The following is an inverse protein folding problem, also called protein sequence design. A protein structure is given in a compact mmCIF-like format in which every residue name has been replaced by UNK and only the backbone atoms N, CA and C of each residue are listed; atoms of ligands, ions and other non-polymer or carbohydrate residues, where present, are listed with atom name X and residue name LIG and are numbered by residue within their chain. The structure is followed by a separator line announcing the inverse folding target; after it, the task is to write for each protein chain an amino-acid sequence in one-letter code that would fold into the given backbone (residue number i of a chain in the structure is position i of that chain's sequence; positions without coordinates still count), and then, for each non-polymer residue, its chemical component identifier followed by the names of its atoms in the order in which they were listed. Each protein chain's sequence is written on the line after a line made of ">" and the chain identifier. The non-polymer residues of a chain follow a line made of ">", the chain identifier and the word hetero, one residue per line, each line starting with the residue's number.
data_IF_466046518153
#
_entry.id   IF_466046518153
#
_cell.length_a   1.000
_cell.length_b   1.000
_cell.length_c   1.000
_cell.angle_alpha   90.00
_cell.angle_beta   90.00
_cell.angle_gamma   90.00
#
_symmetry.space_group_name_H-M   'P 1'
#
loop_
_entity.id
_entity.type
_entity.pdbx_description
1 polymer ?
#
# COMPACT_ATOMS: atom_id res chain seq x y z
N UNK A 1 1.04 8.10 20.69
CA UNK A 1 1.00 6.94 20.02
C UNK A 1 -0.40 6.99 19.03
N UNK A 2 0.09 7.02 17.50
CA UNK A 2 -0.86 6.91 16.66
C UNK A 2 -2.04 5.64 16.82
N UNK A 3 -3.46 5.54 16.73
CA UNK A 3 -4.36 4.38 16.85
C UNK A 3 -4.06 2.96 16.25
N UNK A 4 -2.77 3.70 15.00
CA UNK A 4 -3.09 2.33 14.64
C UNK A 4 -1.61 1.81 15.35
N UNK A 5 -0.53 2.13 15.62
CA UNK A 5 0.34 1.92 16.63
C UNK A 5 0.29 0.94 17.87
N UNK A 6 -1.16 1.40 18.58
CA UNK A 6 -2.13 1.07 19.76
C UNK A 6 -2.08 0.02 19.10
N UNK A 7 -3.18 -0.24 18.40
CA UNK A 7 -3.66 -1.73 17.85
C UNK A 7 -2.58 -2.58 17.25
N UNK A 8 -1.68 -2.21 16.86
CA UNK A 8 -0.38 -3.64 16.77
C UNK A 8 0.05 -4.13 18.09
N UNK A 9 0.40 -3.16 18.80
CA UNK A 9 0.64 -3.50 20.04
C UNK A 9 -0.43 -4.60 20.86
N UNK A 10 -1.66 -4.09 20.59
CA UNK A 10 -2.79 -4.98 21.40
C UNK A 10 -2.98 -6.62 20.43
N UNK A 11 -2.48 -6.33 19.02
CA UNK A 11 -2.10 -7.82 18.70
C UNK A 11 -1.05 -8.45 18.68
N UNK A 12 0.12 -7.57 18.95
CA UNK A 12 1.34 -8.32 19.25
C UNK A 12 1.22 -9.15 20.90
N UNK A 13 0.77 -8.50 22.27
CA UNK A 13 0.03 -8.80 23.33
C UNK A 13 -0.88 -10.18 22.98
N UNK A 14 -1.81 -10.12 22.21
CA UNK A 14 -2.44 -11.26 22.14
C UNK A 14 -1.85 -11.94 21.64
N UNK A 15 -0.90 -11.87 20.41
CA UNK A 15 -0.48 -13.45 19.88
C UNK A 15 1.00 -14.08 20.96
N UNK A 16 1.38 -13.27 21.76
CA UNK A 16 2.15 -13.59 22.94
C UNK A 16 1.54 -14.69 24.36
N UNK A 17 0.42 -13.58 24.19
CA UNK A 17 -0.24 -14.83 25.47
C UNK A 17 -1.54 -16.03 24.70
N UNK A 18 -1.49 -15.72 23.40
CA UNK A 18 -1.91 -17.41 22.89
C UNK A 18 -1.02 -18.36 22.30
N UNK A 19 0.41 -17.88 22.12
CA UNK A 19 1.14 -18.72 21.45
C UNK A 19 2.09 -18.87 22.96
N UNK A 20 2.21 -18.20 24.28
CA UNK A 20 2.78 -18.81 25.19
C UNK A 20 4.24 -19.72 25.35
N UNK A 21 3.12 -20.97 25.24
CA UNK A 21 4.05 -21.55 25.08
C UNK A 21 4.51 -22.55 23.86
N UNK A 22 4.33 -21.90 23.09
CA UNK A 22 5.04 -22.25 22.07
C UNK A 22 6.63 -21.72 21.81
N UNK A 23 7.46 -22.70 20.90
CA UNK A 23 8.79 -22.21 20.80
C UNK A 23 9.20 -21.40 19.73
N UNK A 24 8.02 -19.67 19.85
CA UNK A 24 8.22 -19.05 18.90
C UNK A 24 8.40 -17.85 19.94
N UNK A 25 8.91 -16.03 19.47
CA UNK A 25 8.72 -14.98 20.00
C UNK A 25 8.08 -14.14 19.04
N UNK A 26 7.38 -13.15 19.09
CA UNK A 26 7.05 -12.28 18.70
C UNK A 26 7.94 -10.73 19.07
N UNK A 27 7.78 -10.16 18.17
CA UNK A 27 8.13 -8.50 17.94
C UNK A 27 7.36 -7.55 17.22
N UNK A 28 7.20 -6.44 17.94
CA UNK A 28 6.69 -5.11 17.21
C UNK A 28 8.26 -4.49 16.80
N UNK A 29 7.92 -4.81 14.64
CA UNK A 29 8.81 -3.82 14.41
C UNK A 29 8.99 -2.34 14.62
N UNK A 30 8.01 -1.69 15.29
CA UNK A 30 7.73 -0.12 15.03
C UNK A 30 7.22 0.29 13.49
N UNK A 31 6.60 1.37 13.53
CA UNK A 31 6.31 1.97 12.32
C UNK A 31 7.17 3.12 11.70
N UNK A 32 8.81 2.97 12.53
CA UNK A 32 10.00 3.59 11.16
C UNK A 32 10.57 2.83 10.51
N UNK A 33 10.33 1.72 10.08
CA UNK A 33 10.89 0.57 8.61
C UNK A 33 9.80 0.07 7.90
N UNK A 34 9.47 1.12 7.23
CA UNK A 34 8.12 0.98 5.87
C UNK A 34 8.63 -0.87 5.07
N UNK A 35 9.64 -1.18 5.39
CA UNK A 35 10.37 -2.17 4.62
C UNK A 35 9.96 -3.35 4.86
N UNK A 36 9.43 -3.36 6.62
CA UNK A 36 9.27 -4.58 7.80
C UNK A 36 7.82 -4.48 7.84
N UNK A 37 7.31 -5.34 7.82
CA UNK A 37 6.02 -5.63 8.02
C UNK A 37 5.62 -5.86 9.84
N UNK A 38 4.52 -5.57 10.77
CA UNK A 38 4.41 -4.87 11.69
C UNK A 38 4.86 -5.71 13.17
N UNK A 39 4.81 -7.43 12.82
CA UNK A 39 5.24 -8.05 13.41
C UNK A 39 6.00 -8.89 13.06
N UNK A 40 7.00 -9.32 13.45
CA UNK A 40 7.83 -10.55 13.04
C UNK A 40 7.64 -11.51 14.40
N UNK A 41 7.60 -12.76 13.16
CA UNK A 41 7.45 -14.32 13.97
C UNK A 41 9.29 -14.87 13.91
N UNK A 42 9.73 -15.27 15.18
CA UNK A 42 11.09 -15.47 16.01
C UNK A 42 10.85 -17.12 15.88
N UNK A 43 11.31 -17.66 15.67
CA UNK A 43 11.77 -19.13 16.08
C UNK A 43 13.64 -19.72 16.30
N UNK A 44 13.60 -19.82 17.07
CA UNK A 44 15.45 -20.63 16.91
C UNK A 44 16.10 -19.21 16.69
N UNK A 45 15.61 -18.14 17.38
CA UNK A 45 16.76 -17.16 16.86
C UNK A 45 16.83 -16.02 15.58
N UNK A 46 16.03 -16.32 14.77
CA UNK A 46 15.77 -16.00 13.21
C UNK A 46 14.35 -15.82 13.21
N UNK A 47 14.50 -14.50 12.41
CA UNK A 47 13.25 -14.29 11.88
C UNK A 47 12.37 -15.77 11.18
N UNK A 48 10.89 -16.35 10.93
CA UNK A 48 10.88 -17.26 10.04
C UNK A 48 10.09 -16.48 9.24
N UNK A 49 8.93 -15.78 9.68
CA UNK A 49 7.71 -14.87 8.61
C UNK A 49 7.65 -13.66 9.62
N UNK A 50 6.72 -13.07 8.99
CA UNK A 50 5.80 -11.68 8.96
C UNK A 50 4.23 -11.77 8.92
N UNK A 51 3.95 -10.96 10.71
CA UNK A 51 2.22 -10.55 10.51
C UNK A 51 1.90 -9.49 9.97
N UNK A 52 1.57 -9.19 9.28
CA UNK A 52 0.68 -7.97 8.88
C UNK A 52 -0.52 -7.25 9.95
N UNK A 53 -0.37 -6.57 10.58
CA UNK A 53 -1.77 -6.22 11.15
C UNK A 53 -2.84 -5.31 10.38
N UNK A 54 -3.48 -5.31 10.58
CA UNK A 54 -4.58 -4.38 9.69
C UNK A 54 -5.85 -4.63 10.58
N UNK A 55 -6.15 -2.84 11.26
CA UNK A 55 -7.85 -2.68 11.35
C UNK A 55 -8.72 -2.73 10.32
N UNK A 56 -10.11 -3.20 10.84
CA UNK A 56 -11.29 -3.42 9.59
C UNK A 56 -11.31 -2.57 8.95
N UNK A 57 -11.03 -1.61 8.60
CA UNK A 57 -11.19 -0.40 7.14
C UNK A 57 -9.53 0.25 6.85
N UNK A 58 -8.32 -0.67 7.25
CA UNK A 58 -7.49 -0.46 7.24
C UNK A 58 -7.04 -0.31 5.37
N UNK A 59 -6.09 0.77 5.28
CA UNK A 59 -5.54 0.68 3.80
C UNK A 59 -5.02 -0.66 3.64
N UNK A 60 -4.89 -1.27 2.67
CA UNK A 60 -3.93 -3.11 2.66
C UNK A 60 -2.62 -2.65 2.23
N UNK A 61 -2.76 -1.75 1.12
CA UNK A 61 -1.81 -1.72 0.05
C UNK A 61 -1.52 -0.26 -0.82
N UNK A 62 -0.30 0.37 -1.10
CA UNK A 62 -0.61 1.05 -2.18
C UNK A 62 0.65 1.23 -3.44
N UNK A 63 0.32 1.56 -3.96
CA UNK A 63 2.03 2.00 -5.30
C UNK A 63 1.60 3.10 -6.00
N UNK A 64 2.40 4.24 -6.27
CA UNK A 64 2.36 5.10 -6.96
C UNK A 64 2.76 4.31 -8.46
N UNK A 65 2.06 5.63 -9.25
CA UNK A 65 1.85 5.73 -10.98
C UNK A 65 2.23 6.81 -11.07
N UNK A 66 3.29 7.17 -12.33
CA UNK A 66 3.37 8.65 -12.92
C UNK A 66 2.33 8.54 -14.38
N UNK A 67 1.53 10.16 -14.86
CA UNK A 67 1.45 9.80 -15.70
C UNK A 67 1.85 10.63 -16.72
N UNK A 68 1.90 10.59 -17.62
CA UNK A 68 2.35 10.47 -19.24
C UNK A 68 1.02 11.51 -19.85
N UNK A 69 1.36 12.28 -20.20
CA UNK A 69 0.09 13.28 -20.70
C UNK A 69 0.31 13.21 -22.44
N UNK A 70 1.71 13.00 -22.69
CA UNK A 70 1.75 12.84 -24.27
C UNK A 70 1.34 11.79 -24.68
N UNK A 71 1.83 10.89 -24.10
CA UNK A 71 1.22 9.13 -24.34
C UNK A 71 0.24 8.73 -23.48
N UNK A 72 -0.70 9.18 -22.87
CA UNK A 72 -1.72 9.11 -22.10
C UNK A 72 -2.03 8.26 -21.56
N UNK A 73 -0.61 7.79 -20.39
CA UNK A 73 -0.75 6.51 -20.08
C UNK A 73 0.35 6.70 -18.38
N UNK A 74 0.16 5.86 -18.12
CA UNK A 74 0.54 5.54 -16.58
C UNK A 74 1.44 4.89 -16.40
N UNK A 75 2.85 4.97 -15.92
CA UNK A 75 3.84 3.95 -15.24
C UNK A 75 3.98 3.85 -13.88
N UNK A 76 4.18 2.47 -14.08
CA UNK A 76 4.70 2.62 -12.41
C UNK A 76 5.70 2.56 -11.91
N UNK A 77 6.07 3.99 -10.46
CA UNK A 77 6.52 4.54 -10.40
C UNK A 77 8.39 3.76 -9.78
N UNK A 78 9.35 3.68 -10.47
CA UNK A 78 10.63 3.95 -9.54
C UNK A 78 10.92 3.88 -8.02
N UNK A 79 10.10 4.69 -7.67
CA UNK A 79 10.86 5.18 -6.21
C UNK A 79 9.17 4.74 -5.52
N UNK A 80 8.26 3.32 -6.34
CA UNK A 80 7.84 2.43 -5.23
C UNK A 80 9.00 1.12 -4.54
N UNK A 81 8.39 0.60 -3.17
CA UNK A 81 9.37 -0.22 -2.44
C UNK A 81 8.29 -1.21 -2.86
N UNK A 82 7.14 -1.53 -3.38
CA UNK A 82 6.89 -2.44 -3.87
C UNK A 82 6.95 -2.98 -5.36
N UNK A 83 7.82 -4.51 -5.62
CA UNK A 83 7.84 -5.14 -6.72
C UNK A 83 6.73 -5.19 -7.91
N UNK A 84 6.83 -4.75 -9.28
CA UNK A 84 5.86 -5.08 -10.07
C UNK A 84 5.44 -6.32 -10.04
N UNK A 85 4.35 -7.17 -10.08
CA UNK A 85 3.76 -8.58 -10.64
C UNK A 85 2.76 -8.23 -11.58
N UNK A 86 2.39 -8.95 -12.06
CA UNK A 86 1.63 -9.44 -13.86
C UNK A 86 -0.15 -8.46 -12.64
N UNK A 87 -0.54 -8.30 -11.49
CA UNK A 87 -1.67 -7.86 -11.53
C UNK A 87 -1.85 -6.18 -11.44
N UNK A 88 -0.09 -5.77 -11.33
CA UNK A 88 0.06 -4.53 -11.33
C UNK A 88 0.08 -3.60 -12.90
N UNK A 89 0.48 -4.82 -13.68
CA UNK A 89 0.25 -4.46 -15.02
C UNK A 89 -1.14 -4.07 -15.55
N UNK A 90 -2.28 -5.37 -15.11
CA UNK A 90 -3.66 -4.96 -15.03
C UNK A 90 -4.24 -4.14 -14.86
N UNK A 91 -3.95 -3.48 -13.77
CA UNK A 91 -4.58 -2.42 -12.89
C UNK A 91 -3.71 -1.00 -13.64
N UNK A 92 -2.95 -0.62 -14.03
CA UNK A 92 -2.41 0.51 -14.96
C UNK A 92 -3.59 0.02 -15.86
N UNK A 93 -3.09 -1.13 -16.73
CA UNK A 93 -3.57 -0.87 -18.05
C UNK A 93 -5.13 -0.55 -17.97
N UNK A 94 -5.71 -1.02 -16.88
CA UNK A 94 -7.38 -0.60 -17.16
C UNK A 94 -7.34 1.12 -16.39
N UNK A 95 -6.51 1.40 -15.92
CA UNK A 95 -6.28 2.82 -15.75
C UNK A 95 -5.92 3.96 -16.94
N UNK A 96 -4.86 3.02 -18.25
CA UNK A 96 -4.56 3.67 -19.42
C UNK A 96 -5.93 3.69 -20.41
N UNK A 97 -6.24 2.32 -20.40
CA UNK A 97 -7.68 2.65 -21.22
C UNK A 97 -8.99 3.85 -20.74
N UNK A 98 -9.16 4.23 -19.91
CA UNK A 98 -9.77 5.32 -19.38
C UNK A 98 -8.97 6.40 -18.44
N UNK A 99 -7.86 6.85 -19.51
CA UNK A 99 -6.57 7.80 -18.82
C UNK A 99 -7.15 9.08 -18.25
N UNK A 100 -8.06 10.32 -18.71
CA UNK A 100 -8.34 11.33 -18.38
C UNK A 100 -9.18 11.20 -17.58
N UNK A 101 -10.31 10.34 -17.09
CA UNK A 101 -11.19 9.71 -16.03
C UNK A 101 -10.02 9.78 -14.86
N UNK A 102 -9.10 8.95 -14.54
CA UNK A 102 -7.40 8.69 -13.53
C UNK A 102 -6.82 10.06 -13.14
N UNK A 103 -6.42 10.79 -14.86
CA UNK A 103 -5.40 11.80 -14.53
C UNK A 103 -6.00 12.63 -14.07
N UNK A 104 -7.54 13.11 -14.16
CA UNK A 104 -8.42 13.84 -13.33
C UNK A 104 -9.09 13.71 -12.05
N UNK A 105 -8.84 12.62 -11.12
CA UNK A 105 -9.30 12.36 -10.09
C UNK A 105 -9.80 12.51 -8.65
N UNK A 106 -8.08 13.80 -9.18
CA UNK A 106 -8.02 14.95 -7.43
C UNK A 106 -7.76 13.63 -6.23
N UNK A 107 -7.71 14.88 -5.19
CA UNK A 107 -7.69 13.56 -4.16
C UNK A 107 -8.73 12.64 -3.71
N UNK A 108 -9.90 13.18 -4.18
CA UNK A 108 -11.36 12.20 -3.71
C UNK A 108 -10.91 10.82 -4.32
N UNK A 109 -10.25 10.95 -5.57
CA UNK A 109 -9.79 9.84 -6.36
C UNK A 109 -11.17 9.48 -7.08
N UNK A 110 -10.75 8.31 -8.19
CA UNK A 110 -11.34 7.67 -9.07
C UNK A 110 -11.53 6.10 -8.62
N UNK A 111 -13.16 5.75 -8.74
CA UNK A 111 -12.64 4.20 -8.22
C UNK A 111 -12.46 3.90 -9.73
N UNK A 112 -11.57 2.35 -9.11
CA UNK A 112 -10.60 1.03 -10.18
C UNK A 112 -11.75 0.13 -10.10
N UNK A 113 -12.30 -0.05 -11.17
CA UNK A 113 -13.69 -1.14 -11.11
C UNK A 113 -13.29 -2.08 -12.03
N UNK A 114 -12.19 -3.17 -11.60
CA UNK A 114 -12.07 -4.45 -12.39
C UNK A 114 -12.50 -5.38 -11.76
N UNK A 115 -11.90 -6.83 -11.83
CA UNK A 115 -12.26 -8.06 -10.62
C UNK A 115 -11.79 -7.81 -9.88
N UNK A 116 -12.14 -8.26 -8.48
CA UNK A 116 -11.76 -7.71 -7.21
C UNK A 116 -10.45 -9.02 -7.30
N UNK A 117 -10.18 -10.33 -7.79
CA UNK A 117 -9.38 -10.84 -7.50
C UNK A 117 -7.82 -10.21 -7.82
N UNK A 118 -7.86 -9.38 -9.51
CA UNK A 118 -7.10 -8.50 -9.53
C UNK A 118 -6.13 -7.94 -8.65
N UNK A 119 -6.90 -7.27 -7.68
CA UNK A 119 -6.64 -6.78 -6.50
C UNK A 119 -6.30 -7.19 -5.10
N UNK A 120 -6.87 -8.50 -5.12
CA UNK A 120 -6.20 -9.73 -4.41
C UNK A 120 -4.70 -10.23 -4.45
N UNK A 121 -5.13 -10.84 -5.71
CA UNK A 121 -3.43 -10.74 -6.30
C UNK A 121 -2.49 -10.12 -6.09
N UNK A 122 -2.76 -8.59 -6.52
CA UNK A 122 -1.43 -7.61 -6.05
C UNK A 122 -1.17 -7.66 -4.38
N UNK A 123 -2.61 -7.72 -3.58
CA UNK A 123 -2.60 -7.92 -2.26
C UNK A 123 -1.55 -8.79 -1.46
N UNK A 124 -1.90 -9.83 -2.48
CA UNK A 124 -1.18 -11.43 -1.62
C UNK A 124 0.23 -11.49 -2.08
N UNK A 125 0.56 -10.81 -3.94
CA UNK A 125 1.98 -10.74 -3.98
C UNK A 125 2.93 -9.95 -3.30
N UNK A 126 2.19 -9.20 -3.16
CA UNK A 126 2.94 -7.92 -2.09
C UNK A 126 3.33 -8.07 -0.78
N UNK A 127 2.20 -8.75 -0.04
CA UNK A 127 2.55 -9.17 1.67
C UNK A 127 3.51 -10.20 1.21
N UNK A 128 3.80 -11.10 0.08
CA UNK A 128 4.56 -12.63 0.06
C UNK A 128 6.10 -12.24 -0.36
N UNK A 129 6.09 -11.29 -1.16
CA UNK A 129 7.42 -11.15 -1.54
C UNK A 129 8.02 -10.27 0.05
N UNK A 130 7.41 -9.24 0.74
CA UNK A 130 7.73 -9.46 2.52
C UNK A 130 7.94 -10.56 3.06
N UNK A 131 7.39 -11.84 2.71
CA UNK A 131 7.58 -12.83 3.84
C UNK A 131 6.41 -12.40 4.48
N UNK A 132 5.75 -11.92 4.85
CA UNK A 132 4.13 -11.80 5.15
C UNK A 132 3.29 -13.17 5.06
N UNK A 133 3.06 -14.03 5.86
CA UNK A 133 2.04 -15.23 5.71
C UNK A 133 0.87 -15.21 6.83
N UNK A 134 0.66 -14.34 7.37
CA UNK A 134 -0.39 -14.19 8.37
C UNK A 134 -0.62 -12.63 8.30
N UNK A 135 -2.28 -12.69 8.30
CA UNK A 135 -2.05 -10.80 8.95
C UNK A 135 -3.17 -10.86 10.36
N UNK A 136 -3.31 -10.29 10.71
CA UNK A 136 -4.19 -10.32 12.18
C UNK A 136 -4.79 -8.84 12.03
N UNK A 137 -6.12 -9.50 12.21
CA UNK A 137 -7.04 -8.15 12.72
C UNK A 137 -8.12 -8.72 13.82
N UNK A 138 -8.90 -7.19 14.16
CA UNK A 138 -9.82 -7.44 15.13
C UNK A 138 -10.89 -6.71 15.04
N UNK A 139 -12.06 -7.35 14.96
CA UNK A 139 -13.72 -6.57 14.87
C UNK A 139 -14.15 -7.07 16.02
N UNK A 140 -14.82 -8.60 16.44
CA UNK A 140 -15.55 -8.70 17.84
C UNK A 140 -14.75 -9.68 18.72
N UNK A 141 -13.45 -10.37 17.78
CA UNK A 141 -12.48 -11.45 18.20
C UNK A 141 -11.28 -10.68 17.41
N UNK A 142 -10.07 -11.57 17.78
CA UNK A 142 -8.66 -11.49 16.93
C UNK A 142 -8.99 -13.11 15.80
N UNK A 143 -8.81 -12.15 14.53
CA UNK A 143 -8.66 -12.97 13.45
C UNK A 143 -7.38 -13.11 13.18
N UNK A 144 -6.99 -14.61 12.80
CA UNK A 144 -5.27 -14.84 12.25
C UNK A 144 -5.85 -15.37 10.90
N UNK A 145 -5.18 -14.72 10.04
CA UNK A 145 -5.69 -15.14 8.67
C UNK A 145 -4.15 -15.54 7.47
N UNK A 146 -4.28 -17.04 6.77
CA UNK A 146 -3.31 -16.66 6.01
C UNK A 146 -3.00 -15.68 5.07
N UNK A 147 -1.94 -15.31 4.46
CA UNK A 147 -2.49 -14.03 3.25
C UNK A 147 -3.12 -14.62 1.80
N UNK A 148 -3.00 -15.79 2.15
CA UNK A 148 -3.60 -16.63 0.67
C UNK A 148 -4.95 -16.57 0.39
N UNK A 149 -5.60 -16.13 2.17
CA UNK A 149 -7.17 -16.26 2.06
C UNK A 149 -7.68 -15.00 2.54
N UNK A 150 -6.60 -14.02 2.17
CA UNK A 150 -6.98 -12.89 2.15
C UNK A 150 -8.17 -12.13 1.04
N UNK A 151 -9.13 -12.69 -0.05
CA UNK A 151 -10.00 -12.66 -0.59
C UNK A 151 -11.29 -13.33 -0.28
N UNK A 152 -10.93 -14.60 0.93
CA UNK A 152 -12.04 -15.11 1.34
C UNK A 152 -12.73 -13.96 2.45
N UNK A 153 -11.83 -13.47 3.37
CA UNK A 153 -12.47 -12.59 4.42
C UNK A 153 -12.56 -11.26 4.17
N UNK A 154 -12.15 -10.39 2.81
CA UNK A 154 -12.04 -8.90 2.68
C UNK A 154 -12.31 -8.60 1.79
N UNK A 155 -13.40 -8.04 1.69
CA UNK A 155 -14.00 -7.02 0.59
C UNK A 155 -12.69 -6.15 0.13
N UNK A 156 -12.31 -6.12 -1.03
CA UNK A 156 -11.44 -5.58 -1.98
C UNK A 156 -11.85 -4.63 -2.67
N UNK A 157 -11.72 -2.90 -2.26
CA UNK A 157 -11.86 -1.94 -3.62
C UNK A 157 -10.35 -1.07 -3.81
N UNK A 158 -10.59 -0.58 -5.04
CA UNK A 158 -9.11 0.09 -5.12
C UNK A 158 -9.53 1.82 -6.00
N UNK A 159 -9.05 2.57 -5.46
CA UNK A 159 -9.00 3.79 -6.25
C UNK A 159 -7.76 4.57 -6.51
N UNK A 160 -7.62 5.29 -7.28
CA UNK A 160 -6.48 6.07 -7.83
C UNK A 160 -6.51 7.82 -7.83
N UNK A 161 -5.71 8.10 -7.03
CA UNK A 161 -5.87 9.43 -6.24
C UNK A 161 -4.78 10.56 -6.25
N UNK A 162 -4.57 11.52 -6.55
CA UNK A 162 -3.69 12.27 -5.82
C UNK A 162 -3.20 12.21 -4.55
N UNK A 163 -2.00 11.84 -4.50
CA UNK A 163 -1.86 12.03 -3.11
C UNK A 163 -1.39 13.61 -2.45
N UNK A 164 -1.76 13.70 -1.37
CA UNK A 164 -1.43 15.27 -0.73
C UNK A 164 -0.52 14.57 0.31
N UNK A 165 0.45 13.86 0.35
CA UNK A 165 1.17 14.25 1.21
C UNK A 165 2.16 12.46 1.84
N UNK A 166 3.47 12.44 2.06
CA UNK A 166 4.25 11.55 2.74
C UNK A 166 5.50 11.44 1.29
N UNK A 167 6.28 10.08 1.57
CA UNK A 167 7.77 10.57 1.85
C UNK A 167 7.75 10.21 -0.20
N UNK A 168 7.19 10.00 -1.10
CA UNK A 168 7.00 9.89 -2.37
C UNK A 168 6.82 11.02 -2.95
N UNK A 169 6.29 12.28 -2.13
CA UNK A 169 6.68 13.76 -3.08
C UNK A 169 7.92 13.80 -3.55
N UNK A 170 8.34 14.18 -4.22
CA UNK A 170 9.72 14.62 -4.59
C UNK A 170 9.95 15.53 -4.01
N UNK A 171 11.49 15.42 -3.11
CA UNK A 171 12.40 16.80 -2.42
C UNK A 171 11.70 18.03 -2.91
N UNK A 172 11.50 18.69 -1.72
CA UNK A 172 11.09 20.17 -2.44
C UNK A 172 12.36 20.88 -3.71
N UNK A 173 13.46 20.44 -2.72
CA UNK A 173 14.63 21.05 -3.04
C UNK A 173 14.89 20.26 -4.94
N UNK A 174 14.14 19.18 -4.62
CA UNK A 174 14.34 18.43 -6.50
C UNK A 174 14.14 19.23 -7.48
N UNK A 175 12.30 19.66 -6.76
CA UNK A 175 11.86 20.36 -7.59
C UNK A 175 12.23 21.52 -7.86
N UNK A 176 12.70 22.22 -7.26
CA UNK A 176 13.07 23.76 -7.10
C UNK A 176 14.25 23.38 -7.85
N UNK A 177 15.56 22.47 -8.05
CA UNK A 177 16.34 22.24 -9.06
C UNK A 177 16.01 22.03 -10.10
N UNK A 178 14.83 21.28 -10.57
CA UNK A 178 13.79 20.94 -12.16
C UNK A 178 13.85 22.19 -12.43
N UNK A 179 12.81 23.08 -12.09
CA UNK A 179 12.77 24.12 -12.24
C UNK A 179 13.27 25.59 -12.47
N UNK A 180 14.68 25.51 -12.21
CA UNK A 180 15.49 26.39 -12.00
C UNK A 180 15.76 26.39 -13.56
N UNK A 181 16.62 24.46 -13.75
CA UNK A 181 17.22 24.53 -15.17
C UNK A 181 16.30 24.72 -16.16
N UNK A 182 15.07 24.25 -16.22
CA UNK A 182 13.67 24.68 -16.84
C UNK A 182 13.92 26.16 -17.46
N UNK A 183 13.67 26.94 -16.04
CA UNK A 183 13.49 28.70 -16.22
C UNK A 183 15.06 28.85 -17.08
N UNK A 184 15.88 28.31 -17.16
CA UNK A 184 17.40 28.89 -17.33
C UNK A 184 17.49 28.80 -19.04
N UNK A 185 16.55 27.68 -19.49
CA UNK A 185 16.35 27.64 -20.91
C UNK A 185 15.04 27.95 -21.41
N UNK A 186 13.91 28.15 -20.63
CA UNK A 186 12.85 28.81 -21.37
C UNK A 186 12.60 29.60 -20.58
N UNK A 187 13.11 31.06 -20.95
CA UNK A 187 12.16 31.84 -19.52
C UNK A 187 10.65 32.20 -19.65
N UNK A 188 9.79 32.13 -20.00
CA UNK A 188 8.53 31.99 -19.94
C UNK A 188 7.79 30.54 -19.65
N UNK A 189 8.74 29.73 -18.93
CA UNK A 189 8.35 28.65 -18.57
C UNK A 189 7.24 28.96 -17.63
N UNK A 190 6.53 28.45 -17.56
CA UNK A 190 5.12 28.57 -16.34
C UNK A 190 4.90 27.24 -16.02
N UNK A 191 5.48 27.40 -14.45
CA UNK A 191 5.15 25.70 -13.86
C UNK A 191 3.76 25.80 -13.10
N UNK A 192 3.23 25.11 -13.79
CA UNK A 192 2.10 24.61 -12.70
C UNK A 192 2.41 23.28 -11.51
N UNK A 193 2.34 23.85 -10.93
CA UNK A 193 2.82 22.62 -9.62
C UNK A 193 1.44 21.72 -9.99
N UNK A 194 1.08 21.30 -10.45
CA UNK A 194 0.15 20.16 -10.87
C UNK A 194 1.22 18.61 -10.69
N UNK A 195 1.66 18.92 -9.29
CA UNK A 195 2.26 17.13 -8.99
C UNK A 195 1.59 16.59 -8.78
N UNK A 196 0.30 16.13 -9.84
CA UNK A 196 -0.31 14.89 -10.21
C UNK A 196 0.35 13.69 -9.81
N UNK A 197 0.55 13.20 -8.84
CA UNK A 197 1.07 11.82 -8.57
C UNK A 197 -0.28 11.53 -8.44
N UNK A 198 -0.70 10.55 -9.16
CA UNK A 198 -1.32 9.33 -9.13
C UNK A 198 -0.98 8.32 -8.46
N UNK A 199 -1.65 7.72 -7.20
CA UNK A 199 -1.71 6.58 -6.17
C UNK A 199 -2.80 5.69 -6.69
N UNK A 200 -2.62 4.54 -6.66
CA UNK A 200 -3.39 3.30 -6.88
C UNK A 200 -3.51 2.93 -5.63
N UNK A 201 -4.48 2.97 -4.86
CA UNK A 201 -4.58 2.89 -3.34
C UNK A 201 -5.70 1.45 -3.09
N UNK A 202 -5.40 0.38 -2.96
CA UNK A 202 -6.10 -0.86 -2.81
C UNK A 202 -6.56 -0.73 -1.12
N UNK A 203 -8.10 -0.72 -1.05
CA UNK A 203 -8.34 -0.85 0.67
C UNK A 203 -8.90 -2.13 0.34
N UNK A 204 -8.82 -2.61 1.53
CA UNK A 204 -9.49 -4.40 1.65
C UNK A 204 -10.69 -3.90 3.40
N UNK A 205 -11.90 -3.88 3.02
CA UNK A 205 -12.78 -3.72 4.17
C UNK A 205 -12.83 -5.19 4.61
N UNK A 206 -13.16 -5.50 5.70
CA UNK A 206 -13.30 -6.69 6.61
C UNK A 206 -15.43 -6.63 6.68
N UNK A 207 -15.69 -7.62 5.85
CA UNK A 207 -16.88 -7.72 6.33
C UNK A 207 -17.09 -8.82 6.77
N UNK A 208 -17.20 -8.93 8.40
CA UNK A 208 -17.76 -10.46 9.25
C UNK A 208 -18.78 -10.24 8.28
N UNK A 209 -19.06 -12.03 7.87
CA UNK A 209 -19.83 -12.87 7.84
C UNK A 209 -20.78 -12.80 9.06
N UNK A 210 -22.13 -12.83 9.63
CA UNK A 210 -22.59 -13.23 10.84
C UNK A 210 -22.76 -14.40 10.14
#
# INVERSE_FOLDING_TARGET
>A
MIRGELFELECLEYLQNKYRYENVHFHHNGGMDSTMSDISVIKNGKVAFFIEVKDNTAQSGQFVVHPDADSHSFGFSSKNHSIQNPMTYAIIDYMNNDFYRFYNAGTAGAAIDIDSSVFAGWIIGHYQQRNVRYIISHDYNYVILPIRKFAEYFSITASCRIKGSGSSKPAEKDYNFITQAIKQVYKNAIFFQNNKKLYASISAVSYTHL
#
